data_IF_944746722586
#
_entry.id   IF_944746722586
#
_cell.length_a   1.000
_cell.length_b   1.000
_cell.length_c   1.000
_cell.angle_alpha   90.00
_cell.angle_beta   90.00
_cell.angle_gamma   90.00
#
_symmetry.space_group_name_H-M   'P 1'
#
loop_
_entity.id
_entity.type
_entity.pdbx_description
1 polymer ?
#
# COMPACT_ATOMS: atom_id res chain seq x y z
N UNK A 1 -33.47 -4.38 18.66
CA UNK A 1 -33.11 -3.62 17.38
C UNK A 1 -31.50 -3.84 16.94
N UNK A 2 -30.71 -4.91 18.01
CA UNK A 2 -29.41 -5.04 17.31
C UNK A 2 -29.18 -6.13 16.47
N UNK A 3 -30.06 -7.18 15.80
CA UNK A 3 -29.23 -8.24 15.34
C UNK A 3 -29.44 -7.98 13.47
N UNK A 4 -30.25 -7.27 13.40
CA UNK A 4 -30.63 -6.74 11.53
C UNK A 4 -29.76 -5.49 10.89
N UNK A 5 -29.29 -4.84 12.24
CA UNK A 5 -27.75 -4.01 11.73
C UNK A 5 -26.77 -4.79 11.10
N UNK A 6 -26.60 -5.81 12.26
CA UNK A 6 -25.15 -6.87 12.32
C UNK A 6 -25.33 -7.37 10.59
N UNK A 7 -26.65 -7.92 10.47
CA UNK A 7 -26.29 -8.90 9.04
C UNK A 7 -26.67 -8.21 8.03
N UNK A 8 -26.90 -6.84 7.93
CA UNK A 8 -26.90 -5.91 6.76
C UNK A 8 -25.17 -5.27 6.89
N UNK A 9 -24.61 -5.10 7.98
CA UNK A 9 -22.99 -5.41 8.10
C UNK A 9 -22.31 -6.10 7.37
N UNK A 10 -22.80 -7.30 7.37
CA UNK A 10 -22.49 -8.41 6.19
C UNK A 10 -22.22 -8.51 5.16
N UNK A 11 -22.84 -7.41 4.39
CA UNK A 11 -22.71 -7.19 3.15
C UNK A 11 -22.34 -5.48 2.45
N UNK A 12 -21.95 -5.34 3.23
CA UNK A 12 -20.93 -3.53 2.91
C UNK A 12 -20.05 -4.52 2.18
N UNK A 13 -19.67 -3.47 0.82
CA UNK A 13 -19.14 -3.60 0.10
C UNK A 13 -17.55 -2.59 -0.31
N UNK A 14 -16.85 -2.67 0.73
CA UNK A 14 -15.19 -1.65 0.48
C UNK A 14 -15.12 -0.56 -0.28
N UNK A 15 -14.64 0.61 -0.04
CA UNK A 15 -14.47 1.36 -0.65
C UNK A 15 -12.58 1.55 -0.83
N UNK A 16 -12.42 1.98 -1.99
CA UNK A 16 -10.90 2.34 -1.90
C UNK A 16 -10.62 3.56 -0.34
N UNK A 17 -11.05 4.27 0.15
CA UNK A 17 -11.18 4.65 1.37
C UNK A 17 -11.33 4.20 2.21
N UNK A 18 -12.72 3.32 2.62
CA UNK A 18 -12.67 2.38 3.45
C UNK A 18 -11.50 1.18 3.83
N UNK A 19 -10.84 0.77 2.68
CA UNK A 19 -10.05 -0.25 2.99
C UNK A 19 -8.27 0.03 3.39
N UNK A 20 -8.27 1.79 3.25
CA UNK A 20 -6.86 2.19 3.54
C UNK A 20 -7.14 2.92 4.56
N UNK A 21 -8.13 3.26 5.10
CA UNK A 21 -8.23 3.88 6.54
C UNK A 21 -8.32 2.22 7.30
N UNK A 22 -8.67 1.39 6.83
CA UNK A 22 -9.05 0.05 7.65
C UNK A 22 -7.71 -0.14 8.00
N UNK A 23 -6.49 -0.80 6.75
CA UNK A 23 -5.42 -1.12 7.18
C UNK A 23 -4.37 -0.13 7.92
N UNK A 24 -4.73 1.14 7.93
CA UNK A 24 -3.82 1.99 8.74
C UNK A 24 -4.49 1.78 9.96
N UNK A 25 -5.53 1.34 10.24
CA UNK A 25 -6.19 1.44 11.94
C UNK A 25 -6.46 -0.08 12.38
N UNK A 26 -6.42 -1.12 11.33
CA UNK A 26 -5.95 -2.77 12.11
C UNK A 26 -5.11 -3.02 13.98
N UNK A 27 -5.99 -3.55 14.17
CA UNK A 27 -5.03 -3.61 15.42
C UNK A 27 -3.87 -5.07 15.55
N UNK A 28 -3.59 -5.34 14.25
CA UNK A 28 -3.00 -6.43 14.00
C UNK A 28 -1.69 -6.40 14.59
N UNK A 29 -0.75 -5.02 14.39
CA UNK A 29 0.49 -4.84 15.04
C UNK A 29 0.56 -5.48 16.50
N UNK A 30 -0.61 -4.86 17.56
CA UNK A 30 -1.43 -4.85 18.50
C UNK A 30 -1.02 -6.98 19.02
N UNK A 31 -1.74 -7.33 18.19
CA UNK A 31 -2.10 -8.88 18.30
C UNK A 31 -0.84 -9.48 18.17
N UNK A 32 0.04 -8.99 16.97
CA UNK A 32 1.53 -9.75 17.11
C UNK A 32 2.35 -9.14 18.38
N UNK A 33 1.92 -8.40 18.61
CA UNK A 33 3.04 -7.66 19.75
C UNK A 33 2.93 -8.64 21.07
N UNK A 34 1.14 -8.91 21.56
CA UNK A 34 0.75 -9.37 22.53
C UNK A 34 1.52 -11.10 22.36
N UNK A 35 1.26 -11.49 21.52
CA UNK A 35 2.02 -13.48 20.37
C UNK A 35 2.93 -13.37 21.25
N UNK A 36 3.79 -12.06 20.89
CA UNK A 36 5.39 -11.70 21.20
C UNK A 36 5.85 -11.59 22.30
N UNK A 37 5.06 -11.63 23.38
CA UNK A 37 5.52 -11.05 25.20
C UNK A 37 6.56 -12.08 25.97
N UNK A 38 5.55 -13.62 25.13
CA UNK A 38 6.14 -14.78 25.94
C UNK A 38 7.14 -15.10 24.32
N UNK A 39 8.83 -15.02 24.79
CA UNK A 39 9.53 -15.71 23.58
C UNK A 39 8.43 -17.13 23.31
N UNK A 40 8.10 -17.05 21.77
CA UNK A 40 7.94 -18.55 21.34
C UNK A 40 8.91 -18.70 20.30
N UNK A 41 8.19 -20.31 20.02
CA UNK A 41 9.29 -20.99 19.03
C UNK A 41 8.95 -19.84 17.45
N UNK A 42 7.99 -18.90 17.33
CA UNK A 42 7.35 -18.52 15.97
C UNK A 42 7.74 -16.86 15.99
N UNK A 43 8.43 -16.70 17.03
CA UNK A 43 9.32 -15.30 17.61
C UNK A 43 9.71 -14.81 16.79
N UNK A 44 10.95 -15.27 15.95
CA UNK A 44 11.57 -14.57 14.30
C UNK A 44 10.27 -14.43 13.71
N UNK A 45 9.66 -15.10 13.04
CA UNK A 45 8.67 -15.31 12.00
C UNK A 45 7.49 -13.71 12.14
N UNK A 46 7.30 -13.45 13.76
CA UNK A 46 5.95 -12.70 14.15
C UNK A 46 6.93 -11.66 14.27
N UNK A 47 8.02 -11.54 14.66
CA UNK A 47 8.98 -10.08 14.53
C UNK A 47 9.12 -9.32 12.62
N UNK A 48 9.18 -10.63 12.33
CA UNK A 48 9.64 -9.91 10.73
C UNK A 48 8.22 -9.59 10.14
N UNK A 49 7.28 -10.17 10.36
CA UNK A 49 5.88 -9.82 10.13
C UNK A 49 5.57 -8.28 10.61
N UNK A 50 5.63 -7.84 11.98
CA UNK A 50 5.32 -6.84 12.39
C UNK A 50 6.59 -5.48 12.30
N UNK A 51 7.69 -6.13 11.55
CA UNK A 51 7.97 -5.14 10.72
C UNK A 51 7.58 -4.70 9.26
N UNK A 52 7.20 -5.66 8.43
CA UNK A 52 6.78 -5.78 7.36
C UNK A 52 5.36 -4.76 7.34
N UNK A 53 4.88 -5.33 7.92
CA UNK A 53 2.98 -4.56 8.52
C UNK A 53 3.17 -2.94 8.59
N UNK A 54 4.56 -2.80 9.88
CA UNK A 54 5.02 -1.48 9.99
C UNK A 54 4.91 -0.62 8.69
N UNK A 55 5.77 -1.11 8.16
CA UNK A 55 6.24 -0.80 6.59
C UNK A 55 5.10 -0.56 5.39
N UNK A 56 3.88 -1.32 5.51
CA UNK A 56 2.80 -1.37 5.09
C UNK A 56 2.29 -0.25 5.07
N UNK A 57 1.52 -0.32 7.02
CA UNK A 57 0.82 0.50 6.96
C UNK A 57 1.66 2.20 7.02
N UNK A 58 2.85 2.37 7.42
CA UNK A 58 3.40 3.89 6.48
C UNK A 58 3.20 4.23 4.84
N UNK A 59 3.67 2.99 4.51
CA UNK A 59 3.50 3.63 2.67
C UNK A 59 1.82 3.68 2.39
N UNK A 60 0.93 2.73 3.09
CA UNK A 60 -0.62 3.07 3.00
C UNK A 60 -1.09 4.61 3.39
N UNK A 61 -0.71 4.55 4.48
CA UNK A 61 -0.59 6.06 5.75
C UNK A 61 -0.27 7.30 4.44
N UNK A 62 0.64 7.20 3.45
CA UNK A 62 1.12 8.10 2.86
C UNK A 62 0.50 7.68 1.47
N UNK A 63 -0.30 7.20 1.20
CA UNK A 63 -1.27 6.97 -0.05
C UNK A 63 -2.59 7.26 0.11
N UNK A 64 -2.72 7.25 1.83
CA UNK A 64 -4.07 8.34 2.05
C UNK A 64 -3.52 9.85 1.81
N UNK A 65 -2.71 10.09 2.43
CA UNK A 65 -2.48 11.95 1.94
C UNK A 65 -2.12 12.11 0.66
N UNK A 66 -1.81 11.34 0.26
CA UNK A 66 -1.46 11.66 -1.65
C UNK A 66 -2.73 12.41 -2.35
N UNK A 67 -3.91 10.66 -1.73
CA UNK A 67 -4.88 11.00 -2.38
C UNK A 67 -5.90 12.15 -1.58
N UNK A 68 -5.62 12.60 -0.50
CA UNK A 68 -6.19 13.44 0.07
C UNK A 68 -5.86 14.68 -0.25
N UNK A 69 -4.62 15.00 -0.89
CA UNK A 69 -4.34 16.04 -1.95
C UNK A 69 -4.60 16.42 -3.01
N UNK A 70 -4.95 14.67 -3.47
CA UNK A 70 -5.49 14.82 -4.78
C UNK A 70 -6.80 15.30 -4.91
N UNK A 71 -7.57 14.84 -4.28
CA UNK A 71 -9.19 15.15 -3.79
C UNK A 71 -9.23 16.32 -3.64
N UNK A 72 -8.49 17.34 -2.84
CA UNK A 72 -8.41 18.58 -2.42
C UNK A 72 -7.91 19.40 -3.67
N UNK A 73 -7.55 18.65 -4.87
CA UNK A 73 -6.74 19.60 -6.22
C UNK A 73 -5.38 20.28 -5.72
N UNK A 74 -4.78 19.59 -4.79
CA UNK A 74 -3.65 20.06 -4.18
C UNK A 74 -1.95 19.50 -4.83
N UNK A 75 -2.29 18.56 -5.58
CA UNK A 75 -1.18 16.92 -6.08
C UNK A 75 0.07 18.79 -7.18
N UNK A 76 1.19 18.32 -6.54
CA UNK A 76 2.24 19.04 -7.61
C UNK A 76 2.07 18.85 -8.95
N UNK A 77 2.02 17.85 -9.56
CA UNK A 77 1.66 16.82 -10.51
C UNK A 77 0.25 16.18 -11.15
N UNK A 78 -0.85 16.62 -11.04
CA UNK A 78 -2.06 16.22 -11.14
C UNK A 78 -2.23 15.73 -12.54
N UNK A 79 -1.53 15.87 -13.14
CA UNK A 79 -1.29 15.18 -14.58
C UNK A 79 -1.30 13.83 -14.74
N UNK A 80 -0.56 13.64 -14.00
CA UNK A 80 0.24 12.00 -13.55
C UNK A 80 -0.96 11.11 -12.83
N UNK A 81 -1.75 11.46 -12.38
CA UNK A 81 -3.22 10.53 -12.17
C UNK A 81 -3.72 9.71 -13.33
N UNK A 82 -3.31 10.45 -14.30
CA UNK A 82 -3.88 10.03 -15.37
C UNK A 82 -3.29 8.61 -15.77
N UNK A 83 -1.77 8.31 -15.65
CA UNK A 83 -0.93 7.12 -15.26
C UNK A 83 -1.14 5.92 -14.96
N UNK A 84 -2.06 6.08 -14.09
CA UNK A 84 -2.59 5.20 -13.24
C UNK A 84 -3.50 4.73 -13.09
N UNK A 85 -3.73 3.22 -13.53
CA UNK A 85 -5.31 2.71 -13.83
C UNK A 85 -5.81 2.59 -12.36
N UNK A 86 -7.18 3.46 -12.19
CA UNK A 86 -8.12 2.37 -11.28
C UNK A 86 -7.62 1.04 -10.93
N UNK A 87 -8.22 0.24 -12.19
CA UNK A 87 -7.89 -1.13 -11.46
C UNK A 87 -7.00 -1.58 -11.21
N UNK A 88 -5.57 -0.91 -11.06
CA UNK A 88 -4.46 -0.87 -10.71
C UNK A 88 -4.14 -1.07 -9.54
N UNK A 89 -5.04 0.01 -8.93
CA UNK A 89 -5.41 0.60 -7.68
C UNK A 89 -6.22 -0.45 -6.79
N UNK A 90 -7.19 -0.74 -7.52
CA UNK A 90 -8.23 -1.89 -6.74
C UNK A 90 -7.84 -3.10 -6.60
N UNK A 91 -6.71 -3.73 -7.93
CA UNK A 91 -6.14 -5.10 -7.71
C UNK A 91 -5.02 -4.82 -6.18
N UNK A 92 -4.65 -3.85 -6.37
CA UNK A 92 -3.17 -3.77 -4.92
C UNK A 92 -3.75 -3.80 -3.91
N UNK A 93 -5.15 -2.72 -3.45
CA UNK A 93 -5.73 -2.81 -2.12
C UNK A 93 -6.39 -3.86 -1.96
N UNK A 94 -6.94 -4.50 -2.88
CA UNK A 94 -7.44 -6.00 -2.98
C UNK A 94 -6.96 -7.12 -2.08
N UNK A 95 -5.87 -6.60 -2.49
CA UNK A 95 -4.57 -7.85 -2.28
C UNK A 95 -4.01 -7.75 -0.63
N UNK A 96 -3.70 -6.27 -0.44
CA UNK A 96 -3.41 -5.83 0.56
C UNK A 96 -4.35 -6.46 1.43
N UNK A 97 -5.35 -5.89 1.54
CA UNK A 97 -6.42 -6.42 2.49
C UNK A 97 -6.69 -7.93 3.00
N UNK A 98 -6.59 -8.13 1.92
CA UNK A 98 -7.04 -9.92 2.24
C UNK A 98 -5.31 -10.23 2.79
N UNK A 99 -4.16 -9.79 2.31
CA UNK A 99 -3.32 -10.45 2.92
C UNK A 99 -2.73 -10.42 4.21
N UNK A 100 -3.22 -9.17 4.85
CA UNK A 100 -3.81 -8.60 6.42
C UNK A 100 -4.64 -9.23 6.81
N UNK A 101 -5.32 -9.83 6.22
CA UNK A 101 -6.51 -10.53 7.02
C UNK A 101 -6.15 -11.87 6.91
N UNK A 102 -5.42 -12.65 6.33
CA UNK A 102 -4.56 -13.56 6.33
C UNK A 102 -3.69 -13.59 7.52
N UNK A 103 -3.03 -12.93 7.86
CA UNK A 103 -1.60 -12.28 8.55
C UNK A 103 -2.64 -12.53 9.91
N UNK A 104 -3.62 -12.41 9.87
CA UNK A 104 -5.09 -11.91 11.32
C UNK A 104 -5.13 -13.23 11.17
N UNK A 105 -5.47 -13.92 10.64
CA UNK A 105 -6.17 -15.35 11.01
C UNK A 105 -5.20 -16.57 11.00
N UNK A 106 -3.56 -15.94 10.98
CA UNK A 106 -2.56 -16.94 11.63
C UNK A 106 -2.15 -16.24 13.14
N UNK A 107 -2.40 -15.41 13.37
CA UNK A 107 -2.57 -14.70 14.95
C UNK A 107 -3.26 -15.61 15.15
N UNK A 108 -4.64 -15.41 15.14
CA UNK A 108 -5.75 -16.04 15.47
C UNK A 108 -6.07 -17.74 16.36
N UNK A 109 -4.79 -18.04 15.13
CA UNK A 109 -4.79 -19.31 15.30
C UNK A 109 -3.59 -19.77 16.58
N UNK A 110 -2.63 -18.85 16.43
CA UNK A 110 -1.30 -18.72 16.94
C UNK A 110 -1.86 -18.79 18.63
N UNK A 111 -3.27 -17.51 18.44
CA UNK A 111 -3.64 -17.68 20.42
C UNK A 111 -4.39 -18.45 20.53
N UNK A 112 -5.33 -19.09 19.96
CA UNK A 112 -6.16 -19.97 20.46
C UNK A 112 -5.54 -22.01 20.40
N UNK A 113 -4.21 -21.61 20.19
CA UNK A 113 -3.40 -22.51 20.41
C UNK A 113 -2.49 -22.69 21.89
N UNK A 114 -2.31 -21.23 21.78
CA UNK A 114 -1.67 -20.74 23.02
C UNK A 114 -2.46 -21.02 24.34
N UNK A 115 -3.95 -20.66 24.03
CA UNK A 115 -4.92 -20.61 25.13
C UNK A 115 -5.15 -22.32 25.46
N UNK A 116 -5.11 -23.29 24.61
CA UNK A 116 -5.13 -24.56 24.83
C UNK A 116 -4.60 -25.24 25.32
N UNK A 117 -3.00 -24.85 25.65
CA UNK A 117 -1.94 -24.96 25.94
C UNK A 117 -1.28 -26.83 25.36
N UNK A 118 -1.73 -26.83 24.00
CA UNK A 118 -1.19 -28.13 22.75
C UNK A 118 -0.66 -27.66 22.95
N UNK A 119 0.79 -28.84 22.97
CA UNK A 119 1.80 -29.22 22.60
C UNK A 119 2.20 -28.87 20.73
N UNK A 120 2.99 -27.60 20.46
CA UNK A 120 3.11 -27.38 18.93
C UNK A 120 3.95 -28.57 18.66
N UNK A 121 3.48 -29.22 17.28
CA UNK A 121 4.30 -29.91 16.73
C UNK A 121 5.39 -29.94 16.10
N UNK A 122 6.64 -29.67 16.09
CA UNK A 122 7.76 -29.28 15.56
C UNK A 122 7.35 -28.43 13.29
N UNK A 123 6.76 -30.10 13.22
CA UNK A 123 5.98 -29.78 11.43
C UNK A 123 5.07 -28.80 11.46
N UNK A 124 4.27 -28.72 12.32
CA UNK A 124 3.12 -27.90 12.51
C UNK A 124 3.44 -26.34 12.50
N UNK A 125 4.67 -26.22 13.85
CA UNK A 125 5.51 -24.74 13.75
C UNK A 125 5.81 -24.40 12.39
N UNK A 126 6.64 -25.51 11.70
CA UNK A 126 6.94 -24.80 11.03
C UNK A 126 6.89 -24.43 9.26
N UNK A 127 5.40 -24.92 9.51
CA UNK A 127 4.34 -24.74 8.24
C UNK A 127 3.31 -23.11 8.54
N UNK A 128 3.07 -23.05 9.51
CA UNK A 128 2.99 -21.74 9.91
C UNK A 128 4.07 -20.64 10.07
N UNK A 129 5.04 -20.72 10.39
CA UNK A 129 6.50 -19.76 9.83
C UNK A 129 6.75 -19.82 8.35
N UNK A 130 6.16 -20.90 7.92
CA UNK A 130 6.02 -20.49 6.08
C UNK A 130 5.56 -19.93 5.49
N UNK A 131 4.05 -19.98 6.02
CA UNK A 131 2.86 -19.32 5.72
C UNK A 131 3.06 -17.99 5.88
N UNK A 132 3.48 -17.54 7.01
CA UNK A 132 4.01 -15.96 7.34
C UNK A 132 4.93 -15.54 7.07
N UNK A 133 6.43 -16.04 6.42
CA UNK A 133 7.07 -15.62 5.41
C UNK A 133 6.43 -15.31 3.94
N UNK A 134 5.65 -16.36 3.53
CA UNK A 134 5.18 -16.05 2.20
C UNK A 134 4.27 -14.73 2.33
N UNK A 135 3.45 -14.66 3.09
CA UNK A 135 2.73 -13.34 3.36
C UNK A 135 3.37 -12.19 3.58
N UNK A 136 4.51 -12.10 4.94
CA UNK A 136 5.49 -11.08 4.24
C UNK A 136 5.67 -10.73 2.90
N UNK A 137 6.39 -11.32 2.57
CA UNK A 137 6.90 -11.44 0.90
C UNK A 137 6.04 -11.00 0.01
N UNK A 138 5.01 -11.15 0.48
CA UNK A 138 3.34 -10.77 -0.58
C UNK A 138 2.84 -9.18 0.17
N UNK A 139 2.87 -8.99 1.10
CA UNK A 139 3.00 -7.66 1.96
C UNK A 139 4.04 -7.01 1.46
N UNK A 140 5.27 -6.83 1.33
CA UNK A 140 6.42 -6.21 0.90
C UNK A 140 6.20 -5.83 -0.30
N UNK A 141 6.24 -7.13 -1.09
CA UNK A 141 6.03 -6.55 -2.92
C UNK A 141 4.70 -5.48 -2.57
N UNK A 142 3.61 -6.10 -2.30
CA UNK A 142 2.71 -4.98 -2.26
C UNK A 142 2.81 -3.74 -2.10
N UNK A 143 3.02 -3.43 -0.37
CA UNK A 143 3.81 -1.65 -0.26
C UNK A 143 4.69 -1.29 -0.70
N UNK A 144 5.56 -2.02 -1.70
CA UNK A 144 6.52 -1.55 -2.93
C UNK A 144 6.19 -1.29 -4.09
N UNK A 145 5.00 -2.01 -4.48
CA UNK A 145 3.96 -1.29 -5.55
C UNK A 145 3.25 -0.30 -5.26
N UNK A 146 2.98 0.00 -4.21
CA UNK A 146 1.87 1.34 -3.34
C UNK A 146 2.71 2.71 -3.27
N UNK A 147 4.21 1.97 -3.24
CA UNK A 147 5.29 3.46 -2.82
C UNK A 147 5.48 3.66 -4.43
N UNK A 148 5.49 2.87 -5.51
CA UNK A 148 5.75 3.37 -6.98
C UNK A 148 4.75 4.39 -7.25
N UNK A 149 3.15 3.77 -7.25
CA UNK A 149 1.96 4.91 -7.70
C UNK A 149 2.33 6.40 -6.47
N UNK A 150 2.76 5.97 -5.11
CA UNK A 150 3.48 7.64 -4.77
C UNK A 150 3.93 8.47 -5.34
N UNK A 151 5.23 7.60 -5.80
CA UNK A 151 6.41 8.46 -6.91
C UNK A 151 6.11 9.27 -7.91
N UNK A 152 5.07 7.89 -8.50
CA UNK A 152 4.61 8.43 -10.01
C UNK A 152 3.49 10.04 -9.99
N UNK A 153 3.07 10.01 -8.02
CA UNK A 153 2.38 11.17 -8.20
C UNK A 153 2.81 12.06 -7.30
N UNK A 154 3.94 11.95 -7.19
CA UNK A 154 4.80 13.00 -6.58
C UNK A 154 6.20 13.68 -6.66
N UNK A 155 6.97 12.67 -7.23
CA UNK A 155 8.29 12.90 -7.60
C UNK A 155 8.37 14.18 -8.40
N UNK A 156 9.45 14.92 -8.68
CA UNK A 156 9.84 15.82 -9.38
C UNK A 156 10.14 15.14 -10.40
N UNK A 157 11.02 14.52 -11.35
CA UNK A 157 11.89 13.82 -11.95
C UNK A 157 10.73 13.25 -13.19
N UNK A 158 10.29 13.56 -14.36
CA UNK A 158 9.79 13.11 -15.13
C UNK A 158 10.20 11.65 -15.61
N UNK A 159 11.68 11.90 -15.51
CA UNK A 159 12.08 10.42 -16.04
C UNK A 159 11.86 9.19 -15.12
N UNK A 160 11.72 9.85 -14.00
CA UNK A 160 12.02 9.02 -12.73
C UNK A 160 10.37 8.30 -12.65
N UNK A 161 9.29 8.75 -12.78
CA UNK A 161 7.76 9.14 -12.70
C UNK A 161 7.49 8.37 -13.88
N UNK A 162 8.08 8.25 -15.35
CA UNK A 162 7.65 7.08 -16.55
C UNK A 162 8.55 5.54 -15.84
N UNK A 163 9.58 5.89 -15.59
CA UNK A 163 10.20 4.98 -15.00
C UNK A 163 9.18 3.43 -14.26
N UNK A 164 9.01 4.83 -13.04
CA UNK A 164 8.11 4.03 -12.03
C UNK A 164 6.70 3.88 -12.80
N UNK A 165 6.14 4.26 -13.73
CA UNK A 165 4.79 3.87 -14.47
C UNK A 165 5.10 2.79 -14.98
N UNK A 166 6.45 2.62 -15.88
CA UNK A 166 6.60 1.15 -16.49
C UNK A 166 6.88 -0.12 -15.42
N UNK A 167 7.49 0.72 -14.39
CA UNK A 167 7.97 -0.25 -12.85
C UNK A 167 6.54 -1.09 -12.72
N UNK A 168 5.56 -0.14 -12.49
CA UNK A 168 3.93 -0.66 -11.82
C UNK A 168 2.89 -1.50 -13.09
N UNK A 169 3.54 -1.02 -14.42
CA UNK A 169 2.65 -2.01 -15.05
C UNK A 169 2.93 -3.17 -15.32
N UNK A 170 4.57 -3.69 -15.51
CA UNK A 170 5.42 -5.13 -15.33
C UNK A 170 5.15 -5.91 -14.11
N UNK A 171 4.79 -4.42 -12.54
CA UNK A 171 4.23 -5.27 -11.44
C UNK A 171 3.13 -5.93 -11.23
N UNK A 172 1.71 -4.87 -12.05
CA UNK A 172 0.44 -5.40 -12.00
C UNK A 172 -0.12 -6.31 -12.87
N UNK A 173 0.98 -6.57 -13.74
CA UNK A 173 1.01 -8.19 -14.98
C UNK A 173 1.59 -9.02 -14.04
N UNK A 174 2.50 -8.93 -13.22
CA UNK A 174 2.94 -10.34 -12.81
C UNK A 174 1.85 -10.67 -11.70
N UNK A 175 1.06 -9.68 -11.10
CA UNK A 175 0.16 -9.93 -9.70
C UNK A 175 -1.00 -10.71 -10.27
N UNK A 176 -1.46 -10.32 -11.36
CA UNK A 176 -2.76 -10.84 -12.32
C UNK A 176 -2.34 -12.21 -13.37
N UNK A 177 -1.52 -12.42 -13.26
CA UNK A 177 -0.78 -13.51 -14.00
C UNK A 177 -0.91 -14.60 -12.77
N UNK A 178 -0.10 -14.07 -11.52
CA UNK A 178 0.21 -15.25 -10.53
C UNK A 178 -0.93 -15.55 -9.62
N UNK A 179 -1.72 -14.44 -9.50
CA UNK A 179 -2.64 -14.92 -8.72
C UNK A 179 -4.49 -14.92 -9.44
N UNK A 180 -4.68 -15.82 -9.83
CA UNK A 180 -6.06 -16.22 -10.31
C UNK A 180 -6.81 -16.07 -9.60
N UNK A 181 -6.97 -15.88 -8.21
CA UNK A 181 -8.05 -15.44 -7.23
C UNK A 181 -8.40 -14.04 -7.61
N UNK A 182 -7.46 -12.98 -7.04
CA UNK A 182 -7.64 -11.26 -7.92
C UNK A 182 -7.95 -11.65 -9.11
N UNK A 183 -7.80 -12.12 -10.16
CA UNK A 183 -8.18 -11.47 -11.57
C UNK A 183 -9.55 -12.24 -11.73
N UNK A 184 -9.66 -13.47 -11.00
CA UNK A 184 -11.09 -14.34 -11.38
C UNK A 184 -11.98 -12.88 -10.18
N UNK A 185 -11.63 -12.20 -9.44
CA UNK A 185 -12.45 -11.43 -8.67
C UNK A 185 -12.80 -10.27 -9.27
N UNK A 186 -11.84 -9.64 -10.03
CA UNK A 186 -11.78 -8.71 -10.78
C UNK A 186 -13.11 -8.27 -11.53
N UNK A 187 -13.22 -9.94 -12.54
CA UNK A 187 -14.21 -10.12 -13.43
C UNK A 187 -14.89 -10.62 -12.90
N UNK A 188 -14.99 -11.04 -11.99
CA UNK A 188 -16.63 -11.22 -11.14
C UNK A 188 -17.13 -9.52 -11.08
N UNK A 189 -16.35 -9.04 -10.25
CA UNK A 189 -16.77 -8.31 -9.69
C UNK A 189 -17.58 -6.76 -10.86
N UNK A 190 -16.80 -6.77 -12.13
CA UNK A 190 -17.82 -6.52 -13.17
C UNK A 190 -19.54 -6.55 -13.25
N UNK A 191 -19.23 -8.10 -13.32
CA UNK A 191 -20.79 -8.75 -13.45
C UNK A 191 -22.06 -8.41 -12.43
N UNK A 192 -21.35 -8.79 -10.99
CA UNK A 192 -21.87 -8.19 -9.87
C UNK A 192 -21.88 -6.93 -9.27
N UNK A 193 -21.20 -5.52 -10.18
CA UNK A 193 -21.42 -4.49 -10.25
C UNK A 193 -22.87 -3.86 -10.98
N UNK A 194 -22.40 -4.04 -12.57
CA UNK A 194 -23.37 -3.79 -13.23
C UNK A 194 -24.71 -4.12 -13.08
N UNK A 195 -25.07 -5.78 -12.56
CA UNK A 195 -26.14 -6.29 -12.04
C UNK A 195 -26.68 -5.46 -11.04
N UNK A 196 -26.32 -4.53 -10.14
CA UNK A 196 -26.77 -3.84 -8.98
C UNK A 196 -27.07 -2.20 -9.23
N UNK A 197 -25.66 -1.76 -10.25
CA UNK A 197 -26.37 -0.27 -11.69
C UNK A 197 -27.40 -0.15 -11.93
N UNK A 198 -27.84 -1.72 -12.50
CA UNK A 198 -29.04 -1.77 -13.49
C UNK A 198 -30.51 -1.79 -12.70
N UNK A 199 -30.08 -2.23 -11.28
CA UNK A 199 -31.58 -1.69 -10.17
C UNK A 199 -31.84 -1.11 -9.75
N UNK A 200 -30.38 0.33 -9.65
CA UNK A 200 -30.75 1.51 -8.96
C UNK A 200 -30.55 2.61 -10.29
N UNK A 201 -31.98 3.22 -9.96
CA UNK A 201 -31.61 4.72 -10.54
C UNK A 201 -30.49 5.23 -10.75
N UNK A 202 -29.65 5.25 -12.31
CA UNK A 202 -28.96 6.05 -11.91
C UNK A 202 -28.40 7.56 -11.43
N UNK A 203 -27.54 8.06 -10.63
CA UNK A 203 -27.04 9.14 -10.02
C UNK A 203 -27.29 9.88 -11.32
N UNK A 204 -28.09 11.34 -10.81
CA UNK A 204 -27.68 12.50 -11.34
C UNK A 204 -26.37 12.68 -11.99
N UNK A 205 -26.47 12.96 -13.43
CA UNK A 205 -25.24 13.38 -13.99
C UNK A 205 -23.80 11.67 -14.08
N UNK A 206 -24.57 10.38 -14.00
CA UNK A 206 -23.91 9.36 -13.70
C UNK A 206 -24.71 8.65 -15.47
N UNK A 207 -24.14 8.47 -16.69
CA UNK A 207 -24.51 7.52 -17.35
C UNK A 207 -23.28 6.11 -17.20
N UNK A 208 -23.65 5.13 -17.11
CA UNK A 208 -22.97 3.53 -17.35
C UNK A 208 -23.13 3.47 -18.69
N UNK A 209 -21.94 3.36 -19.41
CA UNK A 209 -22.14 3.35 -21.17
C UNK A 209 -22.96 2.16 -21.51
N UNK A 210 -23.45 2.60 -22.55
CA UNK A 210 -23.87 1.24 -23.50
C UNK A 210 -22.79 0.29 -23.84
N UNK A 211 -22.68 -1.23 -24.17
CA UNK A 211 -22.11 -2.13 -24.30
C UNK A 211 -21.24 -1.47 -25.41
N UNK A 212 -19.88 -1.42 -25.62
CA UNK A 212 -19.15 -1.38 -26.41
C UNK A 212 -18.92 -2.64 -26.91
N UNK A 213 -18.70 -2.95 -28.66
CA UNK A 213 -18.88 -4.26 -29.44
C UNK A 213 -17.02 -4.62 -29.00
N UNK A 214 -17.08 -5.70 -28.42
CA UNK A 214 -15.19 -6.31 -28.47
C UNK A 214 -14.83 -6.01 -30.07
N UNK A 215 -13.78 -5.60 -30.11
CA UNK A 215 -12.32 -5.58 -31.31
C UNK A 215 -12.45 -7.02 -31.65
N UNK A 216 -12.77 -7.30 -32.63
CA UNK A 216 -12.98 -8.33 -33.62
C UNK A 216 -10.83 -9.20 -33.71
N UNK A 217 -10.81 -10.12 -33.37
CA UNK A 217 -9.40 -10.63 -33.15
C UNK A 217 -8.27 -10.06 -34.30
N UNK A 218 -7.62 -9.54 -33.76
CA UNK A 218 -6.38 -9.09 -34.28
C UNK A 218 -5.17 -9.30 -33.58
N UNK A 219 -4.18 -10.50 -34.07
CA UNK A 219 -3.30 -10.78 -33.65
C UNK A 219 -1.78 -10.24 -32.98
N UNK A 220 -2.03 -9.92 -31.55
CA UNK A 220 -0.58 -9.78 -31.10
C UNK A 220 -0.68 -10.77 -29.53
N UNK A 221 0.30 -10.83 -29.29
CA UNK A 221 1.29 -11.52 -28.30
C UNK A 221 0.04 -12.49 -27.27
N UNK A 222 -0.13 -13.98 -26.74
CA UNK A 222 -0.69 -14.46 -25.79
C UNK A 222 -0.34 -14.01 -25.03
N UNK A 223 0.33 -13.69 -24.28
CA UNK A 223 0.66 -13.09 -23.09
C UNK A 223 -0.31 -11.50 -22.59
N UNK A 224 0.14 -10.32 -24.02
CA UNK A 224 -0.91 -9.15 -23.84
C UNK A 224 -2.05 -9.56 -24.21
N UNK A 225 -3.00 -10.40 -24.52
CA UNK A 225 -4.44 -10.86 -24.73
C UNK A 225 -4.70 -11.29 -23.61
N UNK A 226 -4.09 -12.05 -22.24
CA UNK A 226 -4.97 -12.51 -21.14
C UNK A 226 -4.63 -11.20 -20.26
N UNK A 227 -3.77 -10.43 -20.26
CA UNK A 227 -3.44 -9.32 -19.40
C UNK A 227 -5.06 -8.58 -19.68
N UNK A 228 -4.77 -8.15 -21.17
CA UNK A 228 -5.86 -6.87 -21.67
C UNK A 228 -7.12 -7.53 -21.37
N UNK A 229 -7.40 -8.82 -21.90
CA UNK A 229 -8.67 -9.73 -20.96
C UNK A 229 -9.73 -9.21 -19.56
N UNK A 230 -8.42 -9.35 -19.13
CA UNK A 230 -8.26 -9.40 -17.67
C UNK A 230 -8.88 -7.97 -17.17
N UNK A 231 -8.27 -6.91 -17.83
CA UNK A 231 -8.27 -5.87 -17.54
C UNK A 231 -9.25 -5.25 -18.30
N UNK A 232 -10.08 -5.72 -18.85
CA UNK A 232 -11.37 -5.20 -20.16
C UNK A 232 -12.42 -5.78 -19.65
N UNK A 233 -12.34 -6.19 -18.26
CA UNK A 233 -13.73 -6.83 -17.61
C UNK A 233 -14.02 -6.63 -16.45
N UNK A 234 -13.55 -5.59 -16.29
CA UNK A 234 -13.27 -4.51 -14.97
C UNK A 234 -14.64 -3.48 -15.19
N UNK A 235 -15.20 -2.66 -13.76
CA UNK A 235 -16.78 -1.57 -14.17
C UNK A 235 -15.40 -0.03 -14.67
N UNK A 236 -14.23 -0.38 -13.56
CA UNK A 236 -13.33 0.82 -14.20
C UNK A 236 -12.31 0.38 -15.07
N UNK A 237 -12.51 -0.23 -16.12
CA UNK A 237 -11.98 -0.42 -17.38
C UNK A 237 -12.15 0.80 -18.40
N UNK A 238 -10.73 0.79 -18.65
CA UNK A 238 -10.10 2.30 -19.17
C UNK A 238 -10.09 3.75 -18.42
N UNK A 239 -10.66 3.46 -16.91
CA UNK A 239 -10.58 4.77 -16.05
C UNK A 239 -9.11 4.69 -15.68
N UNK A 240 -8.68 6.39 -15.25
CA UNK A 240 -7.71 6.55 -14.33
C UNK A 240 -7.82 7.19 -13.16
N UNK A 241 -6.93 7.23 -12.57
CA UNK A 241 -7.22 8.05 -10.99
C UNK A 241 -7.98 9.57 -11.58
N UNK A 242 -7.20 10.43 -12.44
CA UNK A 242 -7.55 11.57 -13.15
C UNK A 242 -9.29 11.63 -13.62
N UNK A 243 -9.69 10.39 -13.84
CA UNK A 243 -11.44 10.33 -13.81
C UNK A 243 -12.18 9.90 -12.65
N UNK A 244 -11.75 10.29 -11.49
CA UNK A 244 -12.38 9.64 -9.84
C UNK A 244 -11.86 11.21 -9.55
N UNK A 245 -13.18 11.62 -9.00
CA UNK A 245 -12.84 12.60 -7.99
C UNK A 245 -12.59 12.37 -6.69
N UNK A 246 -13.54 11.30 -6.18
CA UNK A 246 -13.08 11.06 -4.99
C UNK A 246 -12.82 9.78 -4.60
N UNK A 247 -12.18 9.10 -4.11
CA UNK A 247 -11.57 7.81 -4.20
C UNK A 247 -12.44 6.73 -3.18
N UNK A 248 -13.60 7.80 -1.81
CA UNK A 248 -14.78 6.94 -1.71
C UNK A 248 -15.76 6.46 -3.01
N UNK A 249 -15.98 6.51 -3.79
CA UNK A 249 -16.91 6.24 -4.85
C UNK A 249 -16.38 4.45 -5.16
N UNK A 250 -15.18 4.58 -5.10
CA UNK A 250 -14.30 3.50 -5.60
C UNK A 250 -14.54 2.42 -5.26
N UNK A 251 -15.71 1.52 -5.40
CA UNK A 251 -15.54 -0.13 -4.79
C UNK A 251 -14.47 -1.07 -4.79
N UNK A 252 -14.26 -1.77 -3.98
CA UNK A 252 -13.53 -2.75 -3.97
C UNK A 252 -14.38 -3.48 -4.34
N UNK A 253 -13.68 -5.05 -5.09
CA UNK A 253 -14.38 -6.91 -4.93
C UNK A 253 -14.48 -7.00 -3.49
N UNK A 254 -14.63 -6.63 -2.52
CA UNK A 254 -14.37 -7.19 -1.34
C UNK A 254 -15.66 -6.67 -0.41
N UNK A 255 -16.41 -8.04 0.30
CA UNK A 255 -16.79 -7.58 1.26
C UNK A 255 -16.26 -7.59 2.61
N UNK A 256 -17.53 -6.55 3.87
CA UNK A 256 -16.89 -6.86 5.11
C UNK A 256 -16.94 -7.83 6.09
N UNK A 257 -18.20 -8.94 5.22
CA UNK A 257 -17.78 -10.24 5.87
C UNK A 257 -16.92 -11.26 5.49
N UNK A 258 -16.28 -11.01 4.92
CA UNK A 258 -14.83 -12.15 4.17
C UNK A 258 -13.80 -11.77 5.00
N UNK A 259 -13.77 -10.77 5.57
CA UNK A 259 -12.72 -9.86 6.62
C UNK A 259 -12.43 -9.77 7.64
N UNK A 260 -11.31 -10.71 8.15
CA UNK A 260 -10.87 -10.47 10.04
C UNK A 260 -10.96 -9.31 10.42
N UNK A 261 -11.87 -8.68 11.33
CA UNK A 261 -12.35 -7.51 12.00
C UNK A 261 -13.08 -7.27 11.19
N UNK A 262 -13.92 -7.29 9.72
CA UNK A 262 -14.29 -6.63 8.60
C UNK A 262 -15.41 -5.45 9.41
N UNK A 263 -16.41 -5.75 10.00
CA UNK A 263 -17.25 -5.18 10.24
C UNK A 263 -16.60 -3.75 11.63
N UNK A 264 -15.62 -3.99 12.15
CA UNK A 264 -14.87 -3.48 13.21
C UNK A 264 -14.37 -2.08 12.57
N UNK A 265 -13.13 -2.38 11.34
CA UNK A 265 -12.50 -1.60 10.90
C UNK A 265 -12.62 -1.44 9.32
N UNK A 266 -13.14 -2.34 8.87
CA UNK A 266 -13.75 -1.63 7.18
C UNK A 266 -15.21 -1.23 6.90
N UNK A 267 -15.65 -0.76 7.60
CA UNK A 267 -16.73 0.09 7.34
C UNK A 267 -17.08 1.28 7.09
N UNK A 268 -17.59 2.42 6.37
CA UNK A 268 -18.43 3.55 5.90
C UNK A 268 -18.08 4.25 7.37
N UNK A 269 -19.06 4.00 7.85
CA UNK A 269 -18.99 4.46 9.66
C UNK A 269 -18.03 4.56 10.39
N UNK A 270 -17.20 3.73 10.52
CA UNK A 270 -15.88 3.76 10.77
C UNK A 270 -14.67 4.71 10.16
N UNK A 271 -14.50 4.55 9.13
CA UNK A 271 -13.77 5.01 8.05
C UNK A 271 -14.40 6.99 8.48
N UNK A 272 -15.61 7.38 8.02
CA UNK A 272 -15.60 8.67 8.99
C UNK A 272 -15.47 8.87 10.02
N UNK A 273 -15.19 8.50 10.46
CA UNK A 273 -14.68 8.77 12.21
C UNK A 273 -13.52 8.69 12.38
N UNK A 274 -12.46 7.34 11.87
CA UNK A 274 -11.64 7.57 12.16
C UNK A 274 -10.58 8.26 10.53
N UNK A 275 -10.87 8.57 9.56
CA UNK A 275 -10.58 9.11 8.76
C UNK A 275 -10.23 10.98 9.06
N UNK A 276 -11.36 11.49 10.10
CA UNK A 276 -11.17 12.71 10.98
C UNK A 276 -9.80 13.04 11.10
N UNK A 277 -10.06 11.36 12.13
CA UNK A 277 -9.12 11.30 13.20
C UNK A 277 -7.37 11.30 12.40
N UNK A 278 -7.00 10.58 11.46
CA UNK A 278 -6.40 10.37 10.42
C UNK A 278 -5.50 11.66 9.73
N UNK A 279 -6.92 12.56 9.27
CA UNK A 279 -6.64 13.91 8.63
C UNK A 279 -6.45 15.03 9.64
N UNK A 280 -6.67 15.07 10.74
CA UNK A 280 -5.80 15.89 11.81
C UNK A 280 -4.70 15.93 11.79
N UNK A 281 -4.37 14.63 12.32
CA UNK A 281 -2.54 13.99 12.53
C UNK A 281 -2.65 14.38 11.13
N UNK A 282 -2.19 14.58 10.22
CA UNK A 282 -2.01 15.05 8.54
C UNK A 282 -1.69 16.20 8.81
N UNK A 283 -2.66 16.73 9.11
CA UNK A 283 -2.40 18.81 9.61
C UNK A 283 -1.18 19.20 9.93
N UNK A 284 -1.60 18.09 11.39
CA UNK A 284 -0.76 18.39 12.79
C UNK A 284 0.88 18.56 12.34
N UNK A 285 1.12 16.85 11.23
CA UNK A 285 2.61 17.20 10.86
C UNK A 285 2.94 17.99 9.84
N UNK A 286 2.14 18.36 9.16
CA UNK A 286 2.65 19.24 8.03
C UNK A 286 2.88 20.72 8.55
N UNK A 287 2.47 21.25 10.05
CA UNK A 287 2.74 22.55 10.85
C UNK A 287 4.27 22.00 11.02
N UNK A 288 4.34 20.58 11.54
CA UNK A 288 5.91 20.71 12.17
C UNK A 288 6.98 20.76 11.10
N UNK A 289 6.59 19.70 9.92
CA UNK A 289 7.15 20.02 8.67
C UNK A 289 7.47 21.25 8.06
N UNK A 290 6.78 21.95 7.76
CA UNK A 290 6.86 23.59 7.52
C UNK A 290 7.58 24.66 8.38
N UNK A 291 7.71 24.16 9.49
CA UNK A 291 8.78 25.13 10.92
C UNK A 291 10.30 24.86 9.99
N UNK A 292 10.28 23.26 9.76
CA UNK A 292 12.30 23.15 9.54
C UNK A 292 11.86 23.19 8.05
N UNK A 293 11.09 23.23 7.29
CA UNK A 293 11.51 24.08 5.73
C UNK A 293 11.88 25.33 5.76
N UNK A 294 11.31 25.73 6.73
CA UNK A 294 11.72 27.58 6.69
C UNK A 294 12.85 27.70 7.37
N UNK A 295 13.79 26.81 7.80
CA UNK A 295 15.51 27.21 7.83
C UNK A 295 16.00 27.11 7.14
N UNK A 296 15.44 26.25 5.88
CA UNK A 296 15.86 25.65 4.67
C UNK A 296 16.11 26.82 3.28
N UNK A 297 15.01 28.15 3.75
CA UNK A 297 14.89 28.69 2.33
C UNK A 297 15.54 29.93 3.14
N UNK A 298 16.69 30.65 3.77
CA UNK A 298 17.66 31.52 3.52
C UNK A 298 18.41 32.00 2.22
N UNK A 299 18.40 32.87 1.53
CA UNK A 299 18.38 33.80 0.28
C UNK A 299 19.76 34.29 0.54
N UNK A 300 21.31 33.62 -0.06
CA UNK A 300 22.65 34.66 1.08
C UNK A 300 22.31 35.68 -0.27
N UNK A 301 22.62 36.95 0.56
CA UNK A 301 22.76 38.53 -0.17
C UNK A 301 24.55 38.42 0.09
N UNK A 302 25.31 38.81 -1.33
CA UNK A 302 25.93 39.28 -1.29
C UNK A 302 27.28 40.11 -0.64
N UNK A 303 28.51 39.62 -0.82
CA UNK A 303 29.53 40.34 -1.28
C UNK A 303 30.51 39.16 -1.31
N UNK A 304 31.93 39.24 -2.02
CA UNK A 304 31.96 40.19 -3.14
C UNK A 304 33.53 40.29 -3.60
N UNK A 305 34.61 40.30 -4.33
CA UNK A 305 35.76 40.19 -4.24
C UNK A 305 36.64 39.38 -5.22
N UNK A 306 36.91 39.36 -6.45
CA UNK A 306 38.08 39.38 -7.04
C UNK A 306 39.33 38.50 -6.95
N UNK A 307 39.75 38.12 -8.06
CA UNK A 307 40.88 38.29 -8.88
C UNK A 307 41.54 36.49 -9.11
N UNK A 308 42.00 36.18 -10.11
CA UNK A 308 43.54 36.04 -10.74
C UNK A 308 43.17 34.84 -10.73
N UNK A 309 43.84 33.66 -11.95
CA UNK A 309 44.66 33.16 -12.55
C UNK A 309 45.31 32.19 -11.38
N UNK A 310 45.44 30.82 -12.01
CA UNK A 310 46.70 30.08 -12.84
C UNK A 310 46.56 28.83 -13.14
N UNK A 311 47.27 28.94 -14.86
CA UNK A 311 47.41 27.83 -15.57
C UNK A 311 48.13 26.12 -14.61
N UNK A 312 48.21 25.18 -15.50
CA UNK A 312 48.76 24.28 -15.45
C UNK A 312 48.92 23.09 -15.65
N UNK A 313 48.85 22.33 -16.53
CA UNK A 313 49.27 21.04 -16.98
C UNK A 313 48.93 19.51 -16.36
N UNK A 314 48.72 18.52 -16.89
CA UNK A 314 48.60 16.95 -17.03
C UNK A 314 49.49 16.29 -17.51
N UNK A 315 50.13 15.74 -16.87
CA UNK A 315 51.22 14.13 -17.37
C UNK A 315 51.03 13.32 -16.37
N UNK A 316 50.46 12.07 -16.31
CA UNK A 316 50.69 11.00 -16.93
C UNK A 316 52.14 9.96 -16.47
N UNK A 317 51.81 9.32 -15.85
CA UNK A 317 52.35 7.86 -15.82
C UNK A 317 51.74 6.60 -14.96
N UNK A 318 51.44 5.45 -15.68
CA UNK A 318 51.00 3.89 -15.65
C UNK A 318 51.97 3.15 -14.42
N UNK A 319 51.53 2.93 -13.61
CA UNK A 319 51.88 1.23 -13.61
C UNK A 319 51.31 0.61 -12.05
N UNK A 320 51.04 -0.02 -11.67
CA UNK A 320 51.33 -1.39 -10.85
C UNK A 320 51.95 -1.34 -9.33
N UNK A 321 51.73 -1.38 -8.44
CA UNK A 321 51.82 -2.89 -7.50
C UNK A 321 50.95 -3.31 -6.29
N UNK A 322 50.87 -4.71 -6.24
CA UNK A 322 49.38 -5.18 -5.38
C UNK A 322 50.42 -5.49 -3.81
N UNK A 323 49.87 -6.13 -2.91
CA UNK A 323 49.01 -5.80 -1.81
C UNK A 323 50.13 -5.63 -0.73
N UNK A 324 49.92 -5.27 0.98
CA UNK A 324 49.53 -6.33 1.30
C UNK A 324 48.38 -5.78 3.02
N UNK A 325 47.49 -6.79 3.42
CA UNK A 325 47.76 -6.83 5.05
C UNK A 325 46.35 -5.35 5.90
N UNK A 326 45.33 -5.99 6.07
CA UNK A 326 44.86 -5.92 7.95
C UNK A 326 44.90 -4.85 8.69
N UNK A 327 44.42 -4.28 9.24
CA UNK A 327 43.85 -3.76 10.37
C UNK A 327 42.12 -4.20 11.11
N UNK A 328 41.78 -4.66 11.59
CA UNK A 328 40.68 -5.09 12.64
C UNK A 328 40.35 -3.37 13.11
N UNK A 329 39.32 -3.31 13.65
CA UNK A 329 38.67 -2.08 14.43
C UNK A 329 37.31 -1.94 15.04
N UNK A 330 37.39 -2.00 16.47
CA UNK A 330 36.24 -2.62 17.05
C UNK A 330 35.05 -1.71 17.27
N UNK A 331 34.21 -2.76 17.57
CA UNK A 331 32.64 -2.34 18.29
C UNK A 331 32.56 -1.25 19.08
N UNK A 332 31.88 -0.29 18.31
CA UNK A 332 31.08 0.50 19.01
C UNK A 332 29.78 0.82 19.75
N UNK A 333 29.45 0.17 21.07
CA UNK A 333 28.03 0.27 21.55
C UNK A 333 27.53 1.34 21.34
N UNK A 334 26.25 1.49 20.54
CA UNK A 334 25.01 2.36 20.77
C UNK A 334 23.79 2.47 21.63
N UNK A 335 24.02 2.91 23.05
CA UNK A 335 22.90 2.95 24.06
C UNK A 335 21.47 3.33 23.31
N UNK A 336 20.66 1.95 23.74
CA UNK A 336 19.61 2.70 23.65
C UNK A 336 18.75 3.18 24.43
N UNK A 337 18.15 4.46 24.60
CA UNK A 337 17.61 5.24 25.12
C UNK A 337 16.01 4.84 25.28
N UNK A 338 15.67 4.25 26.26
CA UNK A 338 13.93 3.50 26.27
C UNK A 338 13.15 4.59 26.49
N UNK A 339 12.39 5.37 25.92
CA UNK A 339 11.13 6.26 25.84
C UNK A 339 10.31 5.73 26.20
N UNK A 340 9.63 5.56 27.51
CA UNK A 340 8.15 4.52 27.93
C UNK A 340 7.46 5.46 27.76
N UNK A 341 6.06 5.34 26.78
CA UNK A 341 4.91 6.48 26.69
C UNK A 341 4.02 5.63 27.51
N UNK A 342 3.67 6.71 28.84
CA UNK A 342 2.69 5.98 29.34
C UNK A 342 1.64 7.14 28.97
N UNK A 343 0.18 6.40 28.54
CA UNK A 343 -0.69 6.75 28.55
C UNK A 343 -1.64 7.37 30.20
N UNK A 344 -2.11 7.74 30.37
CA UNK A 344 -3.32 8.00 31.39
C UNK A 344 -4.55 7.48 30.83
N UNK A 345 -4.97 7.06 31.94
CA UNK A 345 -7.00 7.04 31.59
C UNK A 345 -7.50 7.87 31.59
#
# INVERSE_FOLDING_TARGET
MSAATSALAGRERLSVTTAIIGIVTLPVMEKIADLNIPTNAHTPALNHALLEIKQCRATVHLLYKTFSAFEAGRLPYPERAAWISVDDLIALLTDTVLSLSDVQAICEELDAQRRSGAQVDQETSASVDQKMDALCSRIRWLSLSINIMNTILNCSGEADAESARIALNRRMARLLLSNSAISMRLRLFYSAYYARVAQRNPLPHYTPPESRPLPSSASESLVSAHEQQARAQSPYSGYTLADVPVMSIVALPLLTGELRDGHEYYTAAYARRAGRDLGNMICLAEDQSGLLGAIRSRPSAENGGSETSTDSSNRGATADNAPPASKATRFGRIARVRRRWRWRT
#
